data_IF_030529599382
#
_entry.id   IF_030529599382
#
_cell.length_a   1.000
_cell.length_b   1.000
_cell.length_c   1.000
_cell.angle_alpha   90.00
_cell.angle_beta   90.00
_cell.angle_gamma   90.00
#
_symmetry.space_group_name_H-M   'P 1'
#
loop_
_entity.id
_entity.type
_entity.pdbx_description
1 polymer ?
#
# COMPACT_ATOMS: atom_id res chain seq x y z
N UNK A 1 14.02 -10.39 -5.40
CA UNK A 1 13.71 -9.04 -5.45
C UNK A 1 12.93 -8.95 -4.02
N UNK A 2 13.22 -7.82 -3.27
CA UNK A 2 12.59 -7.86 -1.86
C UNK A 2 11.65 -6.32 -2.25
N UNK A 3 10.36 -6.55 -1.77
CA UNK A 3 9.35 -5.37 -1.72
C UNK A 3 8.55 -5.28 -0.73
N UNK A 4 7.96 -4.03 -0.35
CA UNK A 4 6.83 -3.79 0.65
C UNK A 4 5.38 -4.12 -0.18
N UNK A 5 4.78 -3.91 1.15
CA UNK A 5 3.58 -4.01 1.02
C UNK A 5 2.47 -3.03 1.16
N UNK A 6 1.92 -2.15 0.28
CA UNK A 6 0.82 -1.13 1.40
C UNK A 6 -0.44 -1.45 0.80
N UNK A 7 -1.59 -1.37 1.75
CA UNK A 7 -2.41 -1.38 1.70
C UNK A 7 -3.67 -0.24 2.63
N UNK A 8 -4.81 0.26 2.02
CA UNK A 8 -5.31 1.40 2.41
C UNK A 8 -7.12 0.71 2.56
N UNK A 9 -7.09 0.89 3.96
CA UNK A 9 -9.00 0.95 4.00
C UNK A 9 -9.34 2.42 4.18
N UNK A 10 -10.73 2.62 3.22
CA UNK A 10 -11.59 3.22 3.32
C UNK A 10 -12.80 3.29 3.58
N UNK A 11 -13.57 3.94 4.60
CA UNK A 11 -15.10 3.91 4.90
C UNK A 11 -15.58 4.09 3.69
N UNK A 12 -15.49 5.43 2.95
CA UNK A 12 -16.09 6.70 2.10
C UNK A 12 -16.68 5.57 0.60
N UNK A 13 -16.54 4.32 0.68
CA UNK A 13 -17.54 3.90 -1.10
C UNK A 13 -17.63 2.11 -0.36
N UNK A 14 -18.71 1.82 -0.55
CA UNK A 14 -19.41 0.68 -0.25
C UNK A 14 -18.66 -0.51 -0.95
N UNK A 15 -17.91 -0.82 -1.32
CA UNK A 15 -17.07 -1.97 -1.41
C UNK A 15 -15.43 -2.04 -0.67
N UNK A 16 -16.26 -2.18 0.45
CA UNK A 16 -14.88 -2.61 1.24
C UNK A 16 -14.46 -4.08 1.38
N UNK A 17 -12.97 -3.92 0.91
CA UNK A 17 -12.07 -4.81 0.54
C UNK A 17 -11.07 -4.77 1.90
N UNK A 18 -11.12 -5.48 2.97
CA UNK A 18 -10.26 -5.26 4.42
C UNK A 18 -9.07 -5.51 3.87
N UNK A 19 -8.39 -4.44 4.81
CA UNK A 19 -6.87 -4.43 4.83
C UNK A 19 -6.32 -5.65 4.59
N UNK A 20 -6.84 -6.81 5.30
CA UNK A 20 -6.81 -8.04 5.29
C UNK A 20 -6.99 -8.90 4.08
N UNK A 21 -7.64 -8.79 3.31
CA UNK A 21 -8.29 -9.65 2.02
C UNK A 21 -7.19 -8.53 1.16
N UNK A 22 -6.92 -7.39 0.97
CA UNK A 22 -5.63 -6.73 0.08
C UNK A 22 -4.66 -7.33 0.51
N UNK A 23 -3.54 -7.58 1.69
CA UNK A 23 -3.06 -7.93 2.63
C UNK A 23 -2.29 -9.44 1.98
N UNK A 24 -3.65 -10.71 1.91
CA UNK A 24 -3.89 -11.53 1.04
C UNK A 24 -3.15 -11.71 0.10
N UNK A 25 -4.28 -11.17 -1.08
CA UNK A 25 -3.56 -10.91 -2.55
C UNK A 25 -2.30 -10.86 -2.80
N UNK A 26 -1.48 -9.82 -1.79
CA UNK A 26 -0.57 -8.97 -2.23
C UNK A 26 0.41 -10.31 -1.57
N UNK A 27 0.40 -11.04 -0.69
CA UNK A 27 0.98 -12.24 -0.41
C UNK A 27 1.18 -13.59 -1.27
N UNK A 28 -0.38 -13.74 -1.84
CA UNK A 28 -0.30 -14.53 -2.93
C UNK A 28 0.38 -14.00 -4.49
N UNK A 29 0.38 -12.73 -4.66
CA UNK A 29 1.03 -12.63 -5.51
C UNK A 29 2.83 -12.19 -5.59
N UNK A 30 3.18 -12.29 -4.28
CA UNK A 30 4.64 -12.15 -3.71
C UNK A 30 5.43 -13.60 -3.90
N UNK A 31 4.62 -14.68 -3.57
CA UNK A 31 4.87 -15.98 -3.19
C UNK A 31 4.94 -16.58 -4.84
N UNK A 32 4.08 -16.21 -5.49
CA UNK A 32 3.44 -17.13 -7.17
C UNK A 32 4.90 -16.59 -7.61
N UNK A 33 5.24 -15.14 -7.45
CA UNK A 33 6.56 -14.49 -8.05
C UNK A 33 7.76 -14.46 -7.84
N UNK A 34 7.91 -15.36 -6.55
CA UNK A 34 9.29 -15.06 -6.01
C UNK A 34 10.08 -13.79 -5.17
N UNK A 35 9.09 -13.33 -4.75
CA UNK A 35 9.00 -11.81 -4.36
C UNK A 35 9.29 -11.62 -3.24
N UNK A 36 10.22 -11.30 -2.10
CA UNK A 36 10.49 -11.37 -0.44
C UNK A 36 9.49 -9.92 -0.09
N UNK A 37 8.11 -10.43 0.68
CA UNK A 37 7.75 -9.45 1.39
C UNK A 37 9.09 -8.99 2.55
N UNK A 38 9.22 -7.66 2.57
CA UNK A 38 10.47 -7.31 3.70
C UNK A 38 9.80 -6.30 4.35
N UNK A 39 8.55 -6.12 4.12
CA UNK A 39 7.56 -4.83 5.19
C UNK A 39 6.45 -4.70 4.61
N UNK A 40 5.54 -4.24 5.68
CA UNK A 40 4.17 -4.14 5.52
C UNK A 40 3.67 -2.78 5.94
N UNK A 41 3.03 -2.05 5.10
CA UNK A 41 2.15 -0.69 5.54
C UNK A 41 0.53 -0.78 5.03
N UNK A 42 0.12 -0.32 6.43
CA UNK A 42 -1.46 -0.35 6.12
C UNK A 42 -1.78 1.19 6.73
N UNK A 43 -2.83 1.65 5.92
CA UNK A 43 -3.54 3.01 6.18
C UNK A 43 -5.13 2.72 6.49
N UNK A 44 -5.66 3.15 7.92
CA UNK A 44 -6.71 3.34 7.75
C UNK A 44 -7.53 4.61 8.31
N UNK A 45 -8.41 5.15 6.85
CA UNK A 45 -8.70 6.25 6.90
C UNK A 45 -10.38 6.26 7.92
N UNK A 46 -10.40 6.13 9.17
CA UNK A 46 -11.74 5.80 9.87
C UNK A 46 -12.46 7.26 9.45
N UNK A 47 -12.11 8.56 9.08
CA UNK A 47 -13.31 9.54 8.58
C UNK A 47 -12.80 10.31 7.64
N UNK A 48 -13.96 10.90 6.57
CA UNK A 48 -14.03 11.24 5.31
C UNK A 48 -12.90 12.67 5.04
N UNK A 49 -12.72 13.09 6.45
CA UNK A 49 -11.99 14.79 6.87
C UNK A 49 -10.32 13.79 7.04
N UNK A 50 -9.92 12.93 7.08
CA UNK A 50 -8.52 12.90 7.80
C UNK A 50 -7.50 11.55 6.88
N UNK A 51 -7.16 12.11 5.74
CA UNK A 51 -6.46 11.43 5.21
C UNK A 51 -5.03 11.64 5.78
N UNK A 52 -4.98 11.23 6.85
CA UNK A 52 -3.45 11.10 7.40
C UNK A 52 -3.08 9.39 6.94
N UNK A 53 -2.16 9.48 5.81
CA UNK A 53 -1.21 8.46 5.58
C UNK A 53 0.25 8.24 6.40
N UNK A 54 -0.02 7.77 7.41
CA UNK A 54 1.18 7.53 8.29
C UNK A 54 1.69 6.71 7.63
N UNK A 55 0.93 5.46 7.10
CA UNK A 55 2.01 4.24 6.67
C UNK A 55 2.63 4.17 5.07
N UNK A 56 1.96 5.79 4.48
CA UNK A 56 2.24 6.08 3.19
C UNK A 56 3.71 6.70 3.55
N UNK A 57 3.53 7.42 4.33
CA UNK A 57 5.13 8.56 4.72
C UNK A 57 5.97 7.73 5.37
N UNK A 58 5.74 6.52 6.12
CA UNK A 58 6.53 5.93 6.58
C UNK A 58 7.54 5.04 5.36
N UNK A 59 6.52 4.38 4.34
CA UNK A 59 6.56 3.46 3.30
C UNK A 59 7.67 4.56 2.17
N UNK A 60 7.47 5.71 2.04
CA UNK A 60 8.52 6.67 0.94
C UNK A 60 10.11 6.92 2.08
N UNK A 61 9.76 7.21 3.76
CA UNK A 61 11.26 7.49 4.26
C UNK A 61 12.01 6.08 3.89
N UNK A 62 11.23 4.67 4.06
CA UNK A 62 11.97 3.65 3.89
C UNK A 62 12.36 2.96 2.47
N UNK A 63 11.96 3.70 0.99
CA UNK A 63 12.39 3.39 0.42
C UNK A 63 13.77 4.39 -0.04
N UNK A 64 13.61 6.01 0.74
CA UNK A 64 14.69 6.75 0.13
C UNK A 64 16.22 5.72 1.12
N UNK A 65 15.51 5.26 2.15
CA UNK A 65 16.70 4.21 3.26
C UNK A 65 17.13 3.06 2.10
N UNK A 66 16.35 2.40 1.30
CA UNK A 66 17.15 1.65 0.25
C UNK A 66 16.78 -0.02 0.91
N UNK A 67 15.49 0.06 1.78
CA UNK A 67 14.81 -1.47 2.05
C UNK A 67 14.59 -2.47 1.55
N UNK A 68 13.88 -1.77 0.43
CA UNK A 68 13.24 -2.91 -0.78
C UNK A 68 13.43 -2.17 -2.16
N UNK A 69 13.18 -2.85 -2.65
CA UNK A 69 13.34 -2.95 -4.04
C UNK A 69 11.92 -2.17 -4.96
N UNK A 70 11.25 -2.99 -4.58
CA UNK A 70 9.85 -2.86 -4.95
C UNK A 70 8.34 -2.23 -4.21
N UNK A 71 7.50 -1.42 -4.53
CA UNK A 71 6.11 -1.74 -3.60
C UNK A 71 5.21 -2.60 -4.44
N UNK A 72 4.20 -3.10 -3.81
CA UNK A 72 3.45 -4.08 -4.10
C UNK A 72 1.82 -3.64 -3.49
N UNK A 73 0.75 -2.78 -4.45
CA UNK A 73 -0.15 -2.51 -3.53
C UNK A 73 -1.66 -3.18 -4.61
N UNK A 74 -2.41 -3.33 -3.61
CA UNK A 74 -3.57 -4.61 -4.23
C UNK A 74 -4.32 -3.68 -5.34
N UNK A 75 -4.86 -2.31 -5.83
CA UNK A 75 -5.06 -1.63 -6.54
C UNK A 75 -4.26 -0.18 -6.62
N UNK A 76 -4.31 0.07 -7.56
CA UNK A 76 -3.46 1.61 -7.93
C UNK A 76 -4.44 2.51 -8.16
N UNK A 77 -5.58 2.58 -7.74
CA UNK A 77 -6.56 3.84 -7.21
C UNK A 77 -6.14 3.66 -5.87
N UNK A 78 -5.82 3.22 -4.97
CA UNK A 78 -5.31 3.09 -3.15
C UNK A 78 -4.19 3.88 -3.31
N UNK A 79 -3.32 3.63 -4.47
CA UNK A 79 -1.91 4.13 -4.21
C UNK A 79 -2.04 5.90 -3.81
N UNK A 80 -2.12 5.86 -5.67
CA UNK A 80 -2.43 7.42 -6.32
C UNK A 80 -3.91 7.80 -6.87
N UNK A 81 -4.46 8.79 -6.00
CA UNK A 81 -5.84 9.19 -6.96
C UNK A 81 -5.67 10.14 -7.65
N UNK A 82 -4.30 10.81 -7.82
CA UNK A 82 -3.68 11.62 -9.27
C UNK A 82 -2.52 10.83 -9.90
N UNK A 83 -3.02 10.41 -10.97
CA UNK A 83 -2.10 10.83 -11.91
C UNK A 83 -1.35 11.91 -12.44
N UNK A 84 -0.51 12.87 -12.04
CA UNK A 84 0.11 14.65 -12.23
C UNK A 84 0.54 14.90 -10.72
N UNK A 85 1.25 14.25 -10.42
CA UNK A 85 2.54 15.61 -9.73
C UNK A 85 3.78 15.70 -10.74
N UNK A 86 4.01 15.79 -11.88
CA UNK A 86 5.17 16.12 -12.56
C UNK A 86 4.90 17.46 -12.96
N UNK A 87 5.52 18.44 -12.33
CA UNK A 87 5.64 19.96 -12.88
C UNK A 87 7.54 20.12 -12.16
#
# INVERSE_FOLDING_TARGET
>A
MRAAAYARYSSDNQREESIDAQLRAIREYCDRNGIRLVKIYTDEARSATTDDRPGFLQMIQDSALGLFDAVIVHKLDRFSRDRYDSA
#
